data_IF_365511178562
#
_entry.id   IF_365511178562
#
_cell.length_a   1.000
_cell.length_b   1.000
_cell.length_c   1.000
_cell.angle_alpha   90.00
_cell.angle_beta   90.00
_cell.angle_gamma   90.00
#
_symmetry.space_group_name_H-M   'P 1'
#
loop_
_entity.id
_entity.type
_entity.pdbx_description
1 polymer ?
2 polymer ?
3 polymer ?
4 polymer ?
5 non-polymer ?
6 non-polymer ?
7 non-polymer ?
8 non-polymer ?
9 non-polymer ?
10 non-polymer ?
11 water ?
#
loop_
_entity_poly.entity_id
_entity_poly.type
_entity_poly.pdbx_seq_one_letter_code
_entity_poly.pdbx_strand_id
2 'polydeoxyribonucleotide' '(DC)(DG)(DG)(DC)(DA)(DT)(DA)(DC)(DG)' ?
3 'polydeoxyribonucleotide/polyribonucleotide hybrid' '(DC)(DG)(DT)(DA)U' ?
4 'polydeoxyribonucleotide' '(DG)(DC)(DC)(DG)' ?
#
# COMPACT_ATOMS: atom_id res chain seq x y z
N UNK A 10 -7.11 19.61 -14.13
CA UNK A 10 -6.37 18.57 -13.45
C UNK A 10 -5.60 19.13 -12.25
N UNK A 11 -6.13 18.96 -11.04
CA UNK A 11 -5.43 19.44 -9.85
C UNK A 11 -4.07 18.76 -9.68
N UNK A 12 -3.22 19.39 -8.87
CA UNK A 12 -1.84 18.93 -8.73
C UNK A 12 -1.72 17.77 -7.75
N UNK A 13 -2.61 17.65 -6.77
CA UNK A 13 -2.51 16.61 -5.75
C UNK A 13 -3.46 15.46 -6.08
N UNK A 14 -3.00 14.23 -5.86
CA UNK A 14 -3.86 13.09 -6.21
C UNK A 14 -5.12 13.03 -5.34
N UNK A 15 -5.07 13.57 -4.13
CA UNK A 15 -6.25 13.53 -3.27
C UNK A 15 -7.32 14.52 -3.71
N UNK A 16 -7.04 15.33 -4.73
CA UNK A 16 -7.97 16.33 -5.22
C UNK A 16 -8.78 15.85 -6.40
N UNK A 17 -8.62 14.59 -6.81
CA UNK A 17 -9.26 14.11 -8.02
C UNK A 17 -9.58 12.64 -7.85
N UNK A 18 -10.68 12.16 -8.43
CA UNK A 18 -10.97 10.73 -8.36
C UNK A 18 -10.04 9.94 -9.26
N UNK A 19 -9.57 8.82 -8.76
CA UNK A 19 -8.72 7.90 -9.53
C UNK A 19 -9.32 6.52 -9.46
N UNK A 20 -9.96 6.03 -10.52
CA UNK A 20 -10.57 4.69 -10.48
C UNK A 20 -9.50 3.60 -10.56
N UNK A 21 -9.94 2.38 -10.24
CA UNK A 21 -9.01 1.25 -10.26
C UNK A 21 -8.56 0.94 -11.68
N UNK A 22 -9.50 0.92 -12.63
CA UNK A 22 -9.19 0.72 -14.03
C UNK A 22 -9.45 2.02 -14.78
N UNK A 23 -8.67 2.25 -15.84
CA UNK A 23 -8.69 3.56 -16.48
C UNK A 23 -8.34 3.39 -17.95
N UNK A 24 -7.93 4.49 -18.59
CA UNK A 24 -7.84 4.57 -20.04
C UNK A 24 -6.43 4.82 -20.53
N UNK A 25 -5.43 4.65 -19.67
CA UNK A 25 -4.04 4.91 -20.02
C UNK A 25 -3.13 3.92 -19.31
N UNK A 26 -3.56 2.65 -19.28
CA UNK A 26 -2.86 1.63 -18.50
C UNK A 26 -1.42 1.47 -18.94
N UNK A 27 -1.20 1.32 -20.25
CA UNK A 27 0.16 1.12 -20.74
C UNK A 27 1.09 2.28 -20.41
N UNK A 28 0.62 3.51 -20.58
CA UNK A 28 1.45 4.66 -20.28
C UNK A 28 1.76 4.74 -18.79
N UNK A 29 0.77 4.49 -17.94
CA UNK A 29 1.04 4.57 -16.52
C UNK A 29 1.99 3.48 -16.09
N UNK A 30 1.86 2.29 -16.67
CA UNK A 30 2.77 1.19 -16.25
C UNK A 30 4.20 1.55 -16.58
N UNK A 31 4.43 2.17 -17.75
CA UNK A 31 5.80 2.53 -18.11
C UNK A 31 6.37 3.54 -17.15
N UNK A 32 5.60 4.56 -16.80
CA UNK A 32 6.10 5.55 -15.86
C UNK A 32 6.36 4.94 -14.49
N UNK A 33 5.55 3.95 -14.09
CA UNK A 33 5.74 3.37 -12.78
C UNK A 33 6.98 2.46 -12.74
N UNK A 34 7.39 1.92 -13.88
CA UNK A 34 8.68 1.24 -13.96
C UNK A 34 9.80 2.21 -13.58
N UNK A 35 9.77 3.41 -14.18
CA UNK A 35 10.82 4.39 -13.89
C UNK A 35 10.75 4.87 -12.45
N UNK A 36 9.55 4.90 -11.87
CA UNK A 36 9.41 5.33 -10.49
C UNK A 36 10.04 4.30 -9.57
N UNK A 37 9.71 3.04 -9.82
CA UNK A 37 10.26 1.91 -9.06
C UNK A 37 11.77 1.88 -9.16
N UNK A 38 12.31 2.05 -10.36
CA UNK A 38 13.77 2.10 -10.50
C UNK A 38 14.39 3.29 -9.78
N UNK A 39 13.76 4.44 -9.85
CA UNK A 39 14.28 5.60 -9.13
C UNK A 39 14.37 5.31 -7.65
N UNK A 40 13.36 4.63 -7.09
CA UNK A 40 13.41 4.26 -5.69
C UNK A 40 14.55 3.30 -5.37
N UNK A 41 14.80 2.34 -6.27
CA UNK A 41 15.88 1.40 -6.05
C UNK A 41 17.24 2.09 -5.98
N UNK A 42 17.35 3.26 -6.62
CA UNK A 42 18.59 4.02 -6.63
C UNK A 42 18.58 5.16 -5.60
N UNK A 43 17.69 5.09 -4.62
CA UNK A 43 17.70 6.03 -3.52
C UNK A 43 17.09 7.39 -3.80
N UNK A 44 16.44 7.58 -4.95
CA UNK A 44 15.92 8.90 -5.32
C UNK A 44 14.42 8.92 -5.08
N UNK A 45 14.06 9.22 -3.83
CA UNK A 45 12.65 9.32 -3.47
C UNK A 45 11.94 10.42 -4.26
N UNK A 46 12.65 11.51 -4.55
CA UNK A 46 12.03 12.61 -5.28
C UNK A 46 11.63 12.22 -6.69
N UNK A 47 12.55 11.58 -7.42
CA UNK A 47 12.24 11.12 -8.77
C UNK A 47 11.14 10.06 -8.75
N UNK A 48 11.18 9.16 -7.77
CA UNK A 48 10.10 8.18 -7.63
C UNK A 48 8.76 8.86 -7.51
N UNK A 49 8.69 9.87 -6.66
CA UNK A 49 7.41 10.53 -6.46
C UNK A 49 6.95 11.21 -7.75
N UNK A 50 7.82 11.93 -8.43
CA UNK A 50 7.38 12.57 -9.64
C UNK A 50 6.84 11.56 -10.65
N UNK A 51 7.57 10.47 -10.88
CA UNK A 51 7.09 9.51 -11.87
C UNK A 51 5.79 8.86 -11.42
N UNK A 52 5.67 8.51 -10.12
CA UNK A 52 4.38 7.99 -9.57
C UNK A 52 3.24 8.97 -9.77
N UNK A 53 3.48 10.28 -9.47
CA UNK A 53 2.45 11.29 -9.64
C UNK A 53 2.04 11.44 -11.10
N UNK A 54 3.01 11.47 -12.01
CA UNK A 54 2.68 11.58 -13.43
C UNK A 54 1.86 10.38 -13.88
N UNK A 55 2.25 9.18 -13.45
CA UNK A 55 1.48 7.99 -13.76
C UNK A 55 0.06 8.12 -13.24
N UNK A 56 -0.10 8.65 -12.01
CA UNK A 56 -1.42 8.77 -11.41
C UNK A 56 -2.28 9.80 -12.15
N UNK A 57 -1.68 10.87 -12.65
CA UNK A 57 -2.43 11.84 -13.45
C UNK A 57 -3.08 11.15 -14.64
N UNK A 58 -2.33 10.27 -15.31
CA UNK A 58 -2.89 9.57 -16.46
C UNK A 58 -4.04 8.65 -16.05
N UNK A 59 -3.95 8.05 -14.85
CA UNK A 59 -5.04 7.21 -14.37
C UNK A 59 -6.31 8.01 -14.17
N UNK A 60 -6.18 9.30 -13.88
CA UNK A 60 -7.33 10.15 -13.57
C UNK A 60 -7.99 10.74 -14.81
N UNK A 61 -7.36 10.61 -15.97
CA UNK A 61 -7.89 11.20 -17.19
C UNK A 61 -9.14 10.46 -17.65
N UNK A 62 -10.04 11.14 -18.37
CA UNK A 62 -11.30 10.50 -18.78
C UNK A 62 -11.21 9.69 -20.07
N UNK A 63 -10.08 9.70 -20.77
CA UNK A 63 -9.97 8.98 -22.03
C UNK A 63 -8.49 8.80 -22.34
N UNK A 64 -8.17 8.00 -23.36
CA UNK A 64 -6.76 7.73 -23.66
C UNK A 64 -6.03 8.96 -24.16
N UNK A 65 -4.77 9.10 -23.75
CA UNK A 65 -3.87 10.06 -24.37
C UNK A 65 -3.42 9.51 -25.72
N UNK A 66 -3.69 10.26 -26.78
CA UNK A 66 -3.31 9.86 -28.13
C UNK A 66 -2.23 10.74 -28.75
N UNK A 67 -2.11 11.99 -28.32
CA UNK A 67 -1.14 12.92 -28.87
C UNK A 67 -0.40 13.61 -27.75
N UNK A 68 0.84 14.02 -28.03
CA UNK A 68 1.65 14.66 -27.00
C UNK A 68 1.04 15.98 -26.55
N UNK A 69 0.32 16.66 -27.43
CA UNK A 69 -0.26 17.95 -27.07
C UNK A 69 -1.21 17.81 -25.90
N UNK A 70 -1.85 16.65 -25.75
CA UNK A 70 -2.78 16.42 -24.65
C UNK A 70 -2.08 16.44 -23.30
N UNK A 71 -0.76 16.33 -23.27
CA UNK A 71 -0.03 16.44 -22.00
C UNK A 71 0.20 17.88 -21.56
N UNK A 72 0.09 18.84 -22.49
CA UNK A 72 0.35 20.23 -22.14
C UNK A 72 -0.58 20.66 -21.00
N UNK A 73 -0.01 21.29 -19.99
CA UNK A 73 -0.77 21.75 -18.85
C UNK A 73 -1.08 20.71 -17.81
N UNK A 74 -0.77 19.44 -18.06
CA UNK A 74 -1.00 18.41 -17.05
C UNK A 74 0.07 18.49 -15.97
N UNK A 75 -0.29 18.52 -14.70
CA UNK A 75 0.73 18.60 -13.65
C UNK A 75 1.62 17.38 -13.63
N UNK A 76 2.90 17.61 -13.32
CA UNK A 76 3.94 16.60 -13.12
C UNK A 76 4.43 16.00 -14.44
N UNK A 77 4.11 16.60 -15.57
CA UNK A 77 4.66 16.20 -16.86
C UNK A 77 5.60 17.27 -17.35
N UNK A 78 6.91 17.02 -17.17
CA UNK A 78 7.94 17.87 -17.71
C UNK A 78 8.65 17.19 -18.86
N UNK A 79 9.92 17.56 -19.08
CA UNK A 79 10.63 17.05 -20.24
C UNK A 79 10.73 15.53 -20.21
N UNK A 80 11.08 14.95 -19.06
CA UNK A 80 11.39 13.53 -18.99
C UNK A 80 10.14 12.68 -19.17
N UNK A 81 9.11 12.89 -18.33
CA UNK A 81 7.89 12.09 -18.42
C UNK A 81 7.20 12.29 -19.77
N UNK A 82 7.27 13.50 -20.32
CA UNK A 82 6.66 13.74 -21.63
C UNK A 82 7.40 12.99 -22.73
N UNK A 83 8.74 12.94 -22.66
CA UNK A 83 9.48 12.18 -23.65
C UNK A 83 9.09 10.70 -23.57
N UNK A 84 9.00 10.16 -22.36
CA UNK A 84 8.61 8.76 -22.21
C UNK A 84 7.28 8.50 -22.92
N UNK A 85 6.27 9.33 -22.64
CA UNK A 85 4.97 9.16 -23.27
C UNK A 85 5.07 9.32 -24.81
N UNK A 86 5.82 10.31 -25.28
CA UNK A 86 5.97 10.52 -26.73
C UNK A 86 6.50 9.28 -27.43
N UNK A 87 7.56 8.69 -26.88
CA UNK A 87 8.14 7.52 -27.51
C UNK A 87 7.14 6.37 -27.50
N UNK A 88 6.39 6.23 -26.42
CA UNK A 88 5.42 5.13 -26.40
C UNK A 88 4.33 5.36 -27.44
N UNK A 89 3.88 6.61 -27.59
CA UNK A 89 2.86 6.92 -28.58
C UNK A 89 3.40 6.69 -29.99
N UNK A 90 4.66 7.03 -30.22
CA UNK A 90 5.22 6.98 -31.57
C UNK A 90 5.68 5.59 -31.95
N UNK A 91 6.26 4.83 -31.02
CA UNK A 91 6.87 3.55 -31.33
C UNK A 91 6.32 2.38 -30.52
N UNK A 92 5.36 2.61 -29.63
CA UNK A 92 4.84 1.54 -28.79
C UNK A 92 5.79 1.06 -27.72
N UNK A 93 6.96 1.67 -27.58
CA UNK A 93 7.97 1.24 -26.63
C UNK A 93 8.84 2.42 -26.29
N UNK A 94 9.33 2.47 -25.05
CA UNK A 94 10.25 3.50 -24.61
C UNK A 94 11.58 2.85 -24.26
N UNK A 95 12.65 3.30 -24.92
CA UNK A 95 13.94 2.62 -24.79
C UNK A 95 14.44 2.65 -23.36
N UNK A 96 14.32 3.80 -22.69
CA UNK A 96 14.75 3.88 -21.29
C UNK A 96 14.01 2.88 -20.44
N UNK A 97 12.69 2.75 -20.64
CA UNK A 97 11.91 1.80 -19.85
C UNK A 97 12.38 0.37 -20.11
N UNK A 98 12.58 0.03 -21.39
CA UNK A 98 13.02 -1.33 -21.72
C UNK A 98 14.40 -1.61 -21.16
N UNK A 99 15.28 -0.62 -21.20
CA UNK A 99 16.62 -0.81 -20.64
C UNK A 99 16.55 -1.12 -19.15
N UNK A 100 15.71 -0.38 -18.41
CA UNK A 100 15.50 -0.67 -16.99
C UNK A 100 14.96 -2.09 -16.82
N UNK A 101 13.92 -2.42 -17.58
CA UNK A 101 13.25 -3.71 -17.44
C UNK A 101 14.25 -4.88 -17.45
N UNK A 102 15.17 -4.88 -18.41
CA UNK A 102 16.08 -6.01 -18.59
C UNK A 102 17.34 -5.90 -17.73
N UNK A 103 17.58 -4.76 -17.09
CA UNK A 103 18.81 -4.56 -16.34
C UNK A 103 18.88 -5.53 -15.18
N UNK A 104 20.08 -6.07 -14.94
CA UNK A 104 20.27 -6.99 -13.83
C UNK A 104 19.98 -6.31 -12.50
N UNK A 105 20.35 -5.03 -12.37
CA UNK A 105 20.09 -4.29 -11.15
C UNK A 105 18.60 -4.26 -10.84
N UNK A 106 17.80 -3.73 -11.77
CA UNK A 106 16.37 -3.62 -11.56
C UNK A 106 15.76 -4.98 -11.20
N UNK A 107 16.06 -6.01 -11.99
CA UNK A 107 15.44 -7.30 -11.79
C UNK A 107 15.78 -7.88 -10.42
N UNK A 108 17.02 -7.70 -9.97
CA UNK A 108 17.41 -8.25 -8.67
C UNK A 108 16.85 -7.45 -7.52
N UNK A 109 16.85 -6.11 -7.62
CA UNK A 109 16.26 -5.28 -6.56
C UNK A 109 14.78 -5.55 -6.46
N UNK A 110 14.14 -5.84 -7.59
CA UNK A 110 12.72 -6.17 -7.57
C UNK A 110 12.51 -7.50 -6.87
N UNK A 111 13.29 -8.51 -7.24
CA UNK A 111 13.21 -9.82 -6.61
C UNK A 111 13.45 -9.71 -5.12
N UNK A 112 14.49 -8.96 -4.71
CA UNK A 112 14.86 -8.92 -3.30
C UNK A 112 13.87 -8.11 -2.48
N UNK A 113 13.50 -6.92 -2.94
CA UNK A 113 12.58 -6.09 -2.16
C UNK A 113 11.20 -6.73 -2.04
N UNK A 114 10.81 -7.54 -3.02
CA UNK A 114 9.51 -8.21 -2.94
C UNK A 114 9.45 -9.21 -1.80
N UNK A 115 10.59 -9.58 -1.22
CA UNK A 115 10.60 -10.45 -0.07
C UNK A 115 10.06 -9.70 1.14
N UNK A 116 9.18 -10.36 1.90
CA UNK A 116 8.71 -9.83 3.17
C UNK A 116 9.86 -9.78 4.16
N UNK A 117 10.23 -8.57 4.58
CA UNK A 117 11.34 -8.37 5.49
C UNK A 117 12.59 -7.82 4.83
N UNK A 118 12.61 -7.67 3.51
CA UNK A 118 13.74 -7.11 2.78
C UNK A 118 13.29 -5.81 2.15
N UNK A 119 13.93 -4.72 2.54
CA UNK A 119 13.69 -3.42 1.94
C UNK A 119 14.80 -3.02 0.99
N UNK A 120 14.66 -1.82 0.45
CA UNK A 120 15.61 -1.30 -0.53
C UNK A 120 17.02 -1.30 0.03
N UNK A 121 17.23 -0.78 1.25
CA UNK A 121 18.60 -0.80 1.78
C UNK A 121 19.15 -2.23 1.91
N UNK A 122 18.36 -3.19 2.42
CA UNK A 122 18.91 -4.54 2.55
C UNK A 122 19.20 -5.15 1.18
N UNK A 123 18.24 -5.04 0.25
CA UNK A 123 18.43 -5.57 -1.10
C UNK A 123 19.66 -4.96 -1.75
N UNK A 124 19.89 -3.66 -1.57
CA UNK A 124 21.02 -3.00 -2.20
C UNK A 124 22.34 -3.56 -1.68
N UNK A 125 22.44 -3.77 -0.37
CA UNK A 125 23.66 -4.31 0.22
C UNK A 125 23.94 -5.71 -0.33
N UNK A 126 22.91 -6.56 -0.38
CA UNK A 126 23.07 -7.90 -0.93
C UNK A 126 23.49 -7.84 -2.40
N UNK A 127 22.94 -6.88 -3.14
CA UNK A 127 23.34 -6.72 -4.53
C UNK A 127 24.82 -6.38 -4.65
N UNK A 128 25.29 -5.46 -3.81
CA UNK A 128 26.70 -5.07 -3.85
C UNK A 128 27.60 -6.22 -3.40
N UNK A 129 27.11 -7.09 -2.51
CA UNK A 129 27.87 -8.25 -2.09
C UNK A 129 27.92 -9.34 -3.15
N UNK A 130 27.22 -9.18 -4.27
CA UNK A 130 27.25 -10.15 -5.35
C UNK A 130 26.06 -11.08 -5.41
N UNK A 131 25.13 -11.00 -4.47
CA UNK A 131 23.99 -11.91 -4.44
C UNK A 131 22.98 -11.52 -5.50
N UNK A 132 22.35 -12.52 -6.12
CA UNK A 132 21.46 -12.28 -7.25
C UNK A 132 20.17 -13.07 -7.21
N UNK A 133 20.12 -14.23 -6.55
CA UNK A 133 18.98 -15.13 -6.64
C UNK A 133 18.48 -15.47 -5.24
N UNK A 134 17.29 -16.06 -5.17
CA UNK A 134 16.76 -16.49 -3.89
C UNK A 134 17.60 -17.62 -3.31
N UNK A 135 18.06 -18.55 -4.17
CA UNK A 135 18.94 -19.60 -3.68
C UNK A 135 20.25 -19.04 -3.16
N UNK A 136 20.73 -17.94 -3.73
CA UNK A 136 21.90 -17.26 -3.17
C UNK A 136 21.64 -16.86 -1.72
N UNK A 137 20.43 -16.42 -1.42
CA UNK A 137 20.09 -16.06 -0.04
C UNK A 137 19.92 -17.31 0.81
N UNK A 138 19.23 -18.32 0.30
CA UNK A 138 19.04 -19.56 1.05
C UNK A 138 20.38 -20.22 1.36
N UNK A 139 21.37 -20.05 0.50
CA UNK A 139 22.68 -20.67 0.69
C UNK A 139 23.54 -19.94 1.71
N UNK A 140 23.03 -18.89 2.36
CA UNK A 140 23.76 -18.15 3.38
C UNK A 140 22.79 -17.67 4.45
N UNK A 141 22.13 -18.62 5.13
CA UNK A 141 21.04 -18.24 6.04
C UNK A 141 21.49 -17.52 7.30
N UNK A 142 22.79 -17.51 7.61
CA UNK A 142 23.25 -16.80 8.79
C UNK A 142 23.07 -15.29 8.67
N UNK A 143 22.88 -14.78 7.46
CA UNK A 143 22.74 -13.35 7.23
C UNK A 143 21.29 -12.88 7.29
N UNK A 144 20.34 -13.74 7.61
CA UNK A 144 18.93 -13.44 7.52
C UNK A 144 18.31 -13.29 8.90
N UNK A 145 17.44 -12.28 9.04
CA UNK A 145 16.60 -12.20 10.21
C UNK A 145 15.54 -13.30 10.17
N UNK A 146 14.91 -13.55 11.31
CA UNK A 146 13.84 -14.54 11.35
C UNK A 146 12.69 -14.12 10.44
N UNK A 147 12.38 -12.83 10.40
CA UNK A 147 11.36 -12.32 9.49
C UNK A 147 11.72 -12.61 8.04
N UNK A 148 12.98 -12.38 7.68
CA UNK A 148 13.41 -12.64 6.31
C UNK A 148 13.44 -14.13 6.01
N UNK A 149 13.79 -14.95 6.99
CA UNK A 149 13.69 -16.40 6.82
C UNK A 149 12.26 -16.80 6.52
N UNK A 150 11.30 -16.21 7.22
CA UNK A 150 9.89 -16.48 6.95
C UNK A 150 9.49 -16.01 5.56
N UNK A 151 9.87 -14.79 5.20
CA UNK A 151 9.56 -14.28 3.87
C UNK A 151 10.17 -15.12 2.77
N UNK A 152 11.34 -15.69 3.01
CA UNK A 152 12.02 -16.48 2.00
C UNK A 152 11.45 -17.90 1.93
N UNK A 153 11.18 -18.53 3.07
CA UNK A 153 10.57 -19.85 3.07
C UNK A 153 9.21 -19.82 2.37
N UNK A 154 8.41 -18.79 2.62
CA UNK A 154 7.07 -18.68 2.06
C UNK A 154 7.02 -17.84 0.80
N UNK A 155 8.18 -17.54 0.20
CA UNK A 155 8.21 -16.59 -0.91
C UNK A 155 7.28 -17.02 -2.05
N UNK A 156 7.27 -18.31 -2.38
CA UNK A 156 6.50 -18.76 -3.53
C UNK A 156 5.01 -18.51 -3.32
N UNK A 157 4.47 -18.91 -2.16
CA UNK A 157 3.08 -18.63 -1.86
C UNK A 157 2.82 -17.12 -1.82
N UNK A 158 3.72 -16.36 -1.22
CA UNK A 158 3.49 -14.92 -1.10
C UNK A 158 3.60 -14.21 -2.44
N UNK A 159 4.18 -14.86 -3.45
CA UNK A 159 4.21 -14.30 -4.80
C UNK A 159 2.94 -14.59 -5.58
N UNK A 160 2.06 -15.45 -5.06
CA UNK A 160 0.78 -15.78 -5.65
C UNK A 160 -0.25 -14.72 -5.27
N UNK A 161 -0.96 -14.11 -6.21
CA UNK A 161 -1.94 -13.08 -5.83
C UNK A 161 -3.02 -13.63 -4.91
N UNK A 162 -3.29 -12.88 -3.84
CA UNK A 162 -4.44 -13.16 -2.99
C UNK A 162 -5.71 -12.79 -3.75
N UNK A 163 -6.71 -13.65 -3.68
CA UNK A 163 -7.95 -13.45 -4.41
C UNK A 163 -9.06 -13.02 -3.46
N UNK A 164 -10.08 -12.38 -4.04
CA UNK A 164 -11.20 -11.91 -3.22
C UNK A 164 -11.86 -13.07 -2.49
N UNK A 165 -11.89 -14.26 -3.10
CA UNK A 165 -12.41 -15.43 -2.40
C UNK A 165 -11.59 -15.75 -1.17
N UNK A 166 -10.26 -15.60 -1.26
CA UNK A 166 -9.42 -15.81 -0.10
C UNK A 166 -9.76 -14.85 1.03
N UNK A 167 -10.19 -13.64 0.67
CA UNK A 167 -10.42 -12.59 1.66
C UNK A 167 -11.57 -12.96 2.54
N UNK A 168 -12.65 -13.43 1.94
CA UNK A 168 -13.85 -13.70 2.73
C UNK A 168 -13.56 -14.78 3.77
N UNK A 169 -12.75 -15.77 3.42
CA UNK A 169 -12.50 -16.85 4.38
C UNK A 169 -11.64 -16.37 5.51
N UNK A 170 -10.66 -15.53 5.22
CA UNK A 170 -9.77 -15.01 6.25
C UNK A 170 -10.50 -14.08 7.21
N UNK A 171 -11.40 -13.24 6.70
CA UNK A 171 -12.14 -12.34 7.58
C UNK A 171 -12.96 -13.13 8.59
N UNK A 172 -13.54 -14.24 8.18
CA UNK A 172 -14.34 -15.06 9.10
C UNK A 172 -13.48 -15.57 10.25
N UNK A 173 -12.29 -16.09 9.95
CA UNK A 173 -11.47 -16.66 11.02
C UNK A 173 -10.93 -15.55 11.92
N UNK A 174 -10.62 -14.39 11.35
CA UNK A 174 -10.19 -13.25 12.18
C UNK A 174 -11.32 -12.81 13.09
N UNK A 175 -12.53 -12.68 12.55
CA UNK A 175 -13.67 -12.30 13.36
C UNK A 175 -13.91 -13.30 14.50
N UNK A 176 -13.81 -14.59 14.20
CA UNK A 176 -13.97 -15.60 15.24
C UNK A 176 -12.99 -15.38 16.37
N UNK A 177 -11.70 -15.23 16.04
CA UNK A 177 -10.68 -14.99 17.06
C UNK A 177 -10.92 -13.66 17.77
N UNK A 178 -11.31 -12.63 17.02
CA UNK A 178 -11.58 -11.33 17.61
C UNK A 178 -12.77 -11.40 18.54
N UNK A 179 -13.82 -12.15 18.15
CA UNK A 179 -15.01 -12.29 18.98
C UNK A 179 -14.73 -12.94 20.32
N UNK A 180 -13.83 -13.95 20.34
CA UNK A 180 -13.41 -14.54 21.61
C UNK A 180 -12.53 -13.60 22.39
N UNK A 181 -11.68 -12.86 21.69
CA UNK A 181 -10.72 -12.09 22.43
C UNK A 181 -11.42 -10.93 23.15
N UNK A 182 -12.39 -10.32 22.51
CA UNK A 182 -13.12 -9.19 23.06
C UNK A 182 -14.50 -9.11 22.40
N UNK A 183 -15.54 -9.64 23.04
CA UNK A 183 -16.89 -9.55 22.45
C UNK A 183 -17.26 -8.11 22.11
N UNK A 184 -17.91 -7.95 20.95
CA UNK A 184 -18.28 -6.64 20.47
C UNK A 184 -17.25 -5.96 19.61
N UNK A 185 -16.02 -6.47 19.57
CA UNK A 185 -15.01 -5.90 18.69
C UNK A 185 -15.36 -6.20 17.24
N UNK A 186 -14.94 -5.31 16.35
CA UNK A 186 -15.30 -5.38 14.94
C UNK A 186 -14.06 -5.48 14.07
N UNK A 187 -14.22 -6.11 12.91
CA UNK A 187 -13.15 -6.29 11.93
C UNK A 187 -13.59 -5.63 10.64
N UNK A 188 -12.76 -4.72 10.14
CA UNK A 188 -13.06 -3.98 8.92
C UNK A 188 -11.97 -4.26 7.88
N UNK A 189 -12.39 -4.72 6.70
CA UNK A 189 -11.46 -4.90 5.60
C UNK A 189 -10.97 -3.55 5.10
N UNK A 190 -9.65 -3.40 4.98
CA UNK A 190 -9.06 -2.16 4.48
C UNK A 190 -8.13 -2.46 3.31
N UNK A 191 -7.11 -1.62 3.12
CA UNK A 191 -6.16 -1.85 2.06
C UNK A 191 -6.81 -1.91 0.67
N UNK A 192 -6.10 -2.58 -0.24
CA UNK A 192 -6.48 -2.55 -1.64
C UNK A 192 -7.84 -3.17 -1.92
N UNK A 193 -8.20 -4.23 -1.18
CA UNK A 193 -9.50 -4.85 -1.42
C UNK A 193 -10.65 -3.92 -1.07
N UNK A 194 -10.46 -3.04 -0.08
CA UNK A 194 -11.49 -2.04 0.18
C UNK A 194 -11.59 -1.04 -0.97
N UNK A 195 -10.51 -0.81 -1.71
CA UNK A 195 -10.56 0.07 -2.87
C UNK A 195 -11.13 -0.63 -4.10
N UNK A 196 -11.55 -1.88 -3.99
CA UNK A 196 -12.15 -2.61 -5.09
C UNK A 196 -11.21 -3.51 -5.85
N UNK A 197 -9.98 -3.68 -5.40
CA UNK A 197 -9.07 -4.58 -6.09
C UNK A 197 -9.60 -5.99 -6.05
N UNK A 198 -9.41 -6.73 -7.13
CA UNK A 198 -9.78 -8.12 -7.19
C UNK A 198 -8.65 -9.03 -6.76
N UNK A 199 -7.43 -8.50 -6.63
CA UNK A 199 -6.28 -9.26 -6.16
C UNK A 199 -5.44 -8.42 -5.22
N UNK A 200 -4.52 -9.07 -4.48
CA UNK A 200 -3.60 -8.31 -3.67
C UNK A 200 -2.41 -9.13 -3.24
N UNK A 201 -1.44 -8.43 -2.67
CA UNK A 201 -0.27 -9.10 -2.10
C UNK A 201 -0.50 -9.52 -0.65
N UNK A 202 -1.56 -9.01 -0.02
CA UNK A 202 -1.90 -9.37 1.35
C UNK A 202 -3.36 -9.02 1.58
N UNK A 203 -3.83 -9.26 2.81
CA UNK A 203 -5.13 -8.83 3.27
C UNK A 203 -4.92 -7.95 4.50
N UNK A 204 -5.54 -6.78 4.49
CA UNK A 204 -5.37 -5.78 5.54
C UNK A 204 -6.68 -5.62 6.30
N UNK A 205 -6.60 -5.69 7.64
CA UNK A 205 -7.79 -5.53 8.48
C UNK A 205 -7.56 -4.45 9.53
N UNK A 206 -8.65 -3.78 9.89
CA UNK A 206 -8.65 -2.78 10.96
C UNK A 206 -9.65 -3.23 12.02
N UNK A 207 -9.21 -3.26 13.28
CA UNK A 207 -9.99 -3.78 14.39
C UNK A 207 -10.21 -2.67 15.41
N UNK A 208 -11.42 -2.59 15.94
CA UNK A 208 -11.74 -1.61 16.98
C UNK A 208 -12.87 -2.16 17.83
N UNK A 209 -13.33 -1.33 18.78
CA UNK A 209 -14.43 -1.71 19.66
C UNK A 209 -15.22 -0.44 19.94
N UNK A 210 -16.55 -0.51 19.99
CA UNK A 210 -17.35 0.73 20.06
C UNK A 210 -17.19 1.50 21.38
N UNK A 211 -16.69 0.87 22.44
CA UNK A 211 -16.48 1.52 23.72
C UNK A 211 -15.01 1.92 23.81
N UNK A 212 -14.75 3.22 23.75
CA UNK A 212 -13.38 3.74 23.78
C UNK A 212 -12.60 3.12 24.95
N UNK A 213 -11.40 2.62 24.63
CA UNK A 213 -10.51 2.07 25.62
C UNK A 213 -10.56 0.55 25.72
N UNK A 214 -11.70 -0.05 25.37
CA UNK A 214 -11.81 -1.50 25.46
C UNK A 214 -10.86 -2.21 24.52
N UNK A 215 -10.42 -1.55 23.45
CA UNK A 215 -9.50 -2.17 22.49
C UNK A 215 -8.08 -2.28 23.02
N UNK A 216 -7.77 -1.64 24.14
CA UNK A 216 -6.43 -1.71 24.71
C UNK A 216 -6.05 -3.16 24.99
N UNK A 217 -4.83 -3.52 24.62
CA UNK A 217 -4.34 -4.87 24.85
C UNK A 217 -5.00 -5.95 24.02
N UNK A 218 -5.72 -5.57 22.96
CA UNK A 218 -6.53 -6.55 22.25
C UNK A 218 -5.67 -7.44 21.35
N UNK A 219 -4.68 -6.88 20.69
CA UNK A 219 -4.05 -7.62 19.60
C UNK A 219 -3.28 -8.84 20.08
N UNK A 220 -2.57 -8.77 21.22
CA UNK A 220 -1.93 -10.00 21.73
C UNK A 220 -2.92 -11.11 21.99
N UNK A 221 -4.12 -10.77 22.46
CA UNK A 221 -5.14 -11.77 22.71
C UNK A 221 -5.65 -12.37 21.41
N UNK A 222 -5.74 -11.55 20.36
CA UNK A 222 -6.13 -12.06 19.05
C UNK A 222 -5.05 -13.00 18.51
N UNK A 223 -3.80 -12.56 18.58
CA UNK A 223 -2.76 -13.33 17.93
C UNK A 223 -2.57 -14.65 18.63
N UNK A 224 -2.71 -14.65 19.96
CA UNK A 224 -2.53 -15.88 20.73
C UNK A 224 -3.63 -16.88 20.40
N UNK A 225 -4.84 -16.41 20.14
CA UNK A 225 -5.92 -17.32 19.75
C UNK A 225 -5.74 -17.86 18.34
N UNK A 226 -5.36 -17.00 17.41
CA UNK A 226 -5.08 -17.48 16.07
C UNK A 226 -3.97 -18.49 16.10
N UNK A 227 -2.90 -18.21 16.88
CA UNK A 227 -1.78 -19.16 16.97
C UNK A 227 -2.26 -20.48 17.56
N UNK A 228 -3.15 -20.43 18.53
CA UNK A 228 -3.66 -21.68 19.12
C UNK A 228 -4.49 -22.48 18.11
N UNK A 229 -5.24 -21.78 17.20
CA UNK A 229 -5.95 -22.52 16.18
C UNK A 229 -5.01 -23.06 15.01
N UNK A 230 -3.69 -22.93 15.13
CA UNK A 230 -2.77 -23.38 14.10
C UNK A 230 -2.77 -22.56 12.82
N UNK A 231 -3.30 -21.36 12.83
CA UNK A 231 -3.49 -20.60 11.61
C UNK A 231 -2.37 -19.61 11.32
N UNK A 232 -1.39 -19.48 12.22
CA UNK A 232 -0.32 -18.52 12.08
C UNK A 232 0.97 -19.26 11.73
N UNK A 233 1.48 -19.00 10.53
CA UNK A 233 2.77 -19.54 10.13
C UNK A 233 3.92 -18.66 10.59
N UNK A 234 3.67 -17.36 10.76
CA UNK A 234 4.67 -16.44 11.28
C UNK A 234 3.99 -15.20 11.82
N UNK A 235 4.47 -14.72 12.96
CA UNK A 235 4.18 -13.36 13.41
C UNK A 235 5.27 -12.95 14.40
N UNK A 236 5.30 -11.66 14.68
CA UNK A 236 6.36 -11.09 15.51
C UNK A 236 6.19 -11.49 16.98
N UNK A 256 3.03 -5.75 24.47
CA UNK A 256 1.94 -4.92 23.96
C UNK A 256 2.26 -4.40 22.57
N UNK A 257 1.27 -4.45 21.70
CA UNK A 257 1.42 -3.96 20.34
C UNK A 257 0.04 -3.77 19.73
N UNK A 258 -0.01 -2.99 18.65
CA UNK A 258 -1.27 -2.65 18.01
C UNK A 258 -1.25 -2.88 16.50
N UNK A 259 -0.14 -3.32 15.94
CA UNK A 259 -0.04 -3.71 14.55
C UNK A 259 0.72 -5.01 14.49
N UNK A 260 0.25 -5.94 13.66
CA UNK A 260 0.98 -7.18 13.43
C UNK A 260 1.00 -7.48 11.94
N UNK A 261 2.17 -7.85 11.45
CA UNK A 261 2.39 -8.26 10.07
C UNK A 261 2.69 -9.75 10.11
N UNK A 262 1.69 -10.55 9.74
CA UNK A 262 1.69 -11.99 9.94
C UNK A 262 1.66 -12.72 8.60
N UNK A 263 1.84 -14.04 8.69
CA UNK A 263 1.63 -14.93 7.56
C UNK A 263 0.64 -15.98 8.02
N UNK A 264 -0.49 -16.08 7.35
CA UNK A 264 -1.58 -16.95 7.77
C UNK A 264 -1.56 -18.22 6.93
N UNK A 265 -2.04 -19.30 7.54
CA UNK A 265 -2.31 -20.54 6.86
C UNK A 265 -3.73 -20.51 6.29
N UNK A 266 -3.86 -20.45 4.97
CA UNK A 266 -5.18 -20.35 4.36
C UNK A 266 -5.57 -21.66 3.69
N UNK A 267 -6.65 -22.30 4.12
CA UNK A 267 -7.06 -23.56 3.49
C UNK A 267 -7.41 -23.40 2.03
N UNK A 268 -7.13 -24.46 1.32
CA UNK A 268 -7.14 -24.61 -0.12
C UNK A 268 -7.64 -26.02 -0.39
N UNK A 269 -8.08 -26.32 -1.62
CA UNK A 269 -8.54 -27.68 -1.94
C UNK A 269 -7.49 -28.75 -1.58
N UNK A 270 -7.74 -29.53 -0.53
CA UNK A 270 -6.79 -30.60 -0.25
C UNK A 270 -5.47 -30.14 0.33
N UNK A 271 -5.34 -28.85 0.59
CA UNK A 271 -4.07 -28.35 1.11
C UNK A 271 -4.25 -26.96 1.72
N UNK A 272 -3.27 -26.08 1.53
CA UNK A 272 -3.34 -24.73 2.05
C UNK A 272 -2.23 -23.91 1.40
N UNK A 273 -2.32 -22.60 1.54
CA UNK A 273 -1.26 -21.71 1.10
C UNK A 273 -1.03 -20.63 2.16
N UNK A 274 0.20 -20.12 2.18
CA UNK A 274 0.54 -19.03 3.07
C UNK A 274 0.06 -17.70 2.47
N UNK A 275 -0.49 -16.85 3.32
CA UNK A 275 -1.00 -15.55 2.90
C UNK A 275 -0.57 -14.51 3.91
N UNK A 276 -0.13 -13.36 3.42
CA UNK A 276 0.22 -12.25 4.28
C UNK A 276 -1.05 -11.55 4.76
N UNK A 277 -1.14 -11.32 6.06
CA UNK A 277 -2.29 -10.67 6.69
C UNK A 277 -1.76 -9.61 7.64
N UNK A 278 -2.29 -8.40 7.52
CA UNK A 278 -1.96 -7.30 8.42
C UNK A 278 -3.16 -6.99 9.30
N UNK A 279 -2.92 -6.91 10.60
CA UNK A 279 -3.94 -6.56 11.57
C UNK A 279 -3.53 -5.28 12.26
N UNK A 280 -4.47 -4.35 12.36
CA UNK A 280 -4.26 -3.07 13.04
C UNK A 280 -5.41 -2.86 14.01
N UNK A 281 -5.09 -2.41 15.22
CA UNK A 281 -6.09 -2.09 16.23
C UNK A 281 -6.04 -0.59 16.46
N UNK A 282 -7.21 0.04 16.53
CA UNK A 282 -7.31 1.47 16.79
C UNK A 282 -8.47 1.71 17.75
N UNK A 283 -8.36 2.70 18.64
CA UNK A 283 -9.52 3.11 19.42
C UNK A 283 -10.56 3.74 18.51
N UNK A 284 -11.83 3.61 18.90
CA UNK A 284 -12.90 4.03 18.02
C UNK A 284 -12.81 5.53 17.75
N UNK A 285 -12.28 6.30 18.70
CA UNK A 285 -12.10 7.73 18.46
C UNK A 285 -11.19 7.99 17.25
N UNK A 286 -10.20 7.12 17.02
CA UNK A 286 -9.27 7.29 15.91
C UNK A 286 -9.63 6.45 14.70
N UNK A 287 -10.72 5.68 14.77
CA UNK A 287 -11.03 4.74 13.70
C UNK A 287 -11.13 5.41 12.34
N UNK A 288 -11.81 6.55 12.17
CA UNK A 288 -11.85 7.17 10.84
C UNK A 288 -10.48 7.46 10.29
N UNK A 289 -9.56 7.94 11.14
CA UNK A 289 -8.21 8.23 10.68
C UNK A 289 -7.46 6.96 10.31
N UNK A 290 -7.64 5.90 11.10
CA UNK A 290 -6.95 4.65 10.80
C UNK A 290 -7.53 3.99 9.57
N UNK A 291 -8.86 4.05 9.41
CA UNK A 291 -9.47 3.54 8.20
C UNK A 291 -8.95 4.28 6.97
N UNK A 292 -8.95 5.61 7.01
CA UNK A 292 -8.41 6.39 5.91
C UNK A 292 -6.96 6.04 5.66
N UNK A 293 -6.15 5.98 6.72
CA UNK A 293 -4.73 5.78 6.58
C UNK A 293 -4.36 4.42 6.02
N UNK A 294 -5.15 3.39 6.30
CA UNK A 294 -4.83 2.04 5.86
C UNK A 294 -5.63 1.60 4.64
N UNK A 295 -6.54 2.43 4.14
CA UNK A 295 -7.24 2.10 2.91
C UNK A 295 -6.46 2.52 1.66
N UNK A 296 -5.57 3.50 1.78
CA UNK A 296 -4.69 3.83 0.67
C UNK A 296 -5.37 4.60 -0.44
N UNK A 297 -4.83 4.55 -1.66
CA UNK A 297 -3.56 3.89 -1.98
C UNK A 297 -2.39 4.54 -1.24
N UNK A 298 -1.22 3.90 -1.32
CA UNK A 298 -0.02 4.47 -0.71
C UNK A 298 0.24 5.87 -1.24
N UNK A 299 0.19 6.05 -2.56
CA UNK A 299 0.40 7.39 -3.10
C UNK A 299 -0.70 8.34 -2.66
N UNK A 300 -1.95 7.86 -2.64
CA UNK A 300 -3.05 8.70 -2.21
C UNK A 300 -2.82 9.23 -0.80
N UNK A 301 -2.36 8.37 0.12
CA UNK A 301 -2.14 8.80 1.50
C UNK A 301 -0.99 9.80 1.58
N UNK A 302 0.12 9.53 0.88
CA UNK A 302 1.23 10.47 0.88
C UNK A 302 0.79 11.82 0.35
N UNK A 303 0.02 11.84 -0.75
CA UNK A 303 -0.45 13.10 -1.31
C UNK A 303 -1.41 13.80 -0.36
N UNK A 304 -2.26 13.03 0.30
CA UNK A 304 -3.22 13.62 1.24
C UNK A 304 -2.49 14.23 2.44
N UNK A 305 -1.48 13.54 2.96
CA UNK A 305 -0.72 14.08 4.08
C UNK A 305 0.10 15.30 3.65
N UNK A 306 0.69 15.24 2.46
CA UNK A 306 1.39 16.40 1.92
C UNK A 306 0.43 17.56 1.71
N UNK A 307 -0.74 17.29 1.14
CA UNK A 307 -1.74 18.35 0.94
C UNK A 307 -2.13 18.97 2.27
N UNK A 308 -2.46 18.14 3.26
CA UNK A 308 -2.90 18.64 4.55
C UNK A 308 -1.86 19.59 5.14
N UNK A 309 -0.58 19.19 5.10
CA UNK A 309 0.47 19.99 5.70
C UNK A 309 0.75 21.25 4.89
N UNK A 310 0.95 21.11 3.57
CA UNK A 310 1.44 22.21 2.77
C UNK A 310 0.34 23.21 2.41
N UNK A 311 -0.88 22.74 2.17
CA UNK A 311 -1.95 23.62 1.74
C UNK A 311 -2.86 24.08 2.88
N UNK A 312 -2.97 23.30 3.94
CA UNK A 312 -3.87 23.60 5.05
C UNK A 312 -3.19 23.83 6.39
N UNK A 313 -1.89 23.59 6.48
CA UNK A 313 -1.20 23.75 7.75
C UNK A 313 -1.62 22.78 8.83
N UNK A 314 -2.16 21.62 8.46
CA UNK A 314 -2.59 20.61 9.41
C UNK A 314 -1.76 19.35 9.23
N UNK A 315 -1.52 18.64 10.33
CA UNK A 315 -0.67 17.45 10.33
C UNK A 315 -1.57 16.23 10.43
N UNK A 316 -1.57 15.40 9.39
CA UNK A 316 -2.43 14.25 9.27
C UNK A 316 -1.62 12.97 9.43
N UNK A 317 -2.16 12.02 10.20
CA UNK A 317 -1.61 10.67 10.24
C UNK A 317 -2.76 9.71 10.51
N UNK A 318 -2.41 8.43 10.72
CA UNK A 318 -3.44 7.41 10.95
C UNK A 318 -4.07 7.51 12.33
N UNK A 319 -3.62 8.45 13.17
CA UNK A 319 -4.19 8.64 14.51
C UNK A 319 -5.12 9.84 14.60
N UNK A 320 -4.98 10.83 13.73
CA UNK A 320 -5.72 12.07 13.90
C UNK A 320 -5.21 13.14 12.96
N UNK A 321 -5.78 14.33 13.15
CA UNK A 321 -5.46 15.50 12.36
C UNK A 321 -5.19 16.65 13.33
N UNK A 322 -3.98 17.20 13.28
CA UNK A 322 -3.49 18.10 14.31
C UNK A 322 -3.30 19.51 13.75
N UNK A 323 -3.87 20.49 14.45
CA UNK A 323 -3.65 21.90 14.17
C UNK A 323 -2.49 22.39 15.02
N UNK A 324 -1.31 22.60 14.45
CA UNK A 324 -0.14 22.93 15.27
C UNK A 324 -0.16 24.35 15.82
N UNK A 325 -1.01 25.23 15.29
CA UNK A 325 -1.14 26.57 15.83
C UNK A 325 -2.02 26.57 17.07
N UNK A 326 -3.24 26.04 16.96
CA UNK A 326 -4.14 25.95 18.10
C UNK A 326 -3.80 24.77 19.01
N UNK A 327 -2.88 23.90 18.61
CA UNK A 327 -2.51 22.73 19.41
C UNK A 327 -3.75 21.91 19.76
N UNK A 328 -4.53 21.57 18.73
CA UNK A 328 -5.76 20.82 18.91
C UNK A 328 -5.85 19.72 17.86
N UNK A 329 -6.56 18.66 18.22
CA UNK A 329 -6.86 17.55 17.32
C UNK A 329 -8.30 17.65 16.86
N UNK A 330 -8.51 17.47 15.55
CA UNK A 330 -9.86 17.43 15.01
C UNK A 330 -10.51 16.11 15.37
N UNK A 331 -11.72 16.17 15.91
CA UNK A 331 -12.50 14.97 16.17
C UNK A 331 -13.26 14.61 14.91
N UNK A 332 -13.06 13.40 14.43
CA UNK A 332 -13.74 12.92 13.24
C UNK A 332 -14.57 11.71 13.60
N UNK A 333 -15.80 11.68 13.10
CA UNK A 333 -16.68 10.52 13.23
C UNK A 333 -16.71 9.67 11.97
N UNK A 334 -16.07 10.11 10.89
CA UNK A 334 -16.16 9.44 9.61
C UNK A 334 -15.04 9.92 8.72
N UNK A 335 -14.76 9.15 7.67
CA UNK A 335 -13.87 9.64 6.63
C UNK A 335 -14.43 10.90 5.99
N UNK A 336 -15.75 10.94 5.77
CA UNK A 336 -16.36 12.16 5.25
C UNK A 336 -15.99 13.39 6.07
N UNK A 337 -15.99 13.25 7.40
CA UNK A 337 -15.56 14.35 8.26
C UNK A 337 -14.16 14.82 7.89
N UNK A 338 -13.26 13.88 7.64
CA UNK A 338 -11.85 14.23 7.43
C UNK A 338 -11.68 14.99 6.13
N UNK A 339 -12.29 14.47 5.05
CA UNK A 339 -12.26 15.20 3.78
C UNK A 339 -12.82 16.60 3.95
N UNK A 340 -13.94 16.73 4.68
CA UNK A 340 -14.53 18.05 4.88
C UNK A 340 -13.61 18.97 5.67
N UNK A 341 -12.96 18.44 6.71
CA UNK A 341 -11.99 19.21 7.47
C UNK A 341 -10.94 19.82 6.55
N UNK A 342 -10.43 19.01 5.62
CA UNK A 342 -9.36 19.42 4.72
C UNK A 342 -9.88 20.19 3.51
N UNK A 343 -11.18 20.46 3.44
CA UNK A 343 -11.71 21.19 2.29
C UNK A 343 -11.63 20.45 0.98
N UNK A 344 -11.70 19.13 1.01
CA UNK A 344 -11.64 18.30 -0.18
C UNK A 344 -12.99 17.63 -0.43
N UNK A 345 -13.36 17.49 -1.69
CA UNK A 345 -14.53 16.69 -2.03
C UNK A 345 -14.28 15.25 -1.59
N UNK A 346 -15.31 14.62 -1.04
CA UNK A 346 -15.16 13.25 -0.57
C UNK A 346 -14.89 12.32 -1.73
N UNK A 347 -13.98 11.37 -1.51
CA UNK A 347 -13.69 10.33 -2.49
C UNK A 347 -13.93 8.98 -1.85
N UNK A 348 -14.81 8.14 -2.39
CA UNK A 348 -14.97 6.80 -1.84
C UNK A 348 -13.71 5.99 -2.07
N UNK A 349 -13.51 4.90 -1.32
CA UNK A 349 -12.26 4.14 -1.48
C UNK A 349 -11.96 3.75 -2.91
N UNK A 350 -13.00 3.42 -3.68
CA UNK A 350 -12.82 2.99 -5.06
C UNK A 350 -12.23 4.08 -5.94
N UNK A 351 -12.29 5.33 -5.50
CA UNK A 351 -11.74 6.46 -6.24
C UNK A 351 -10.44 6.97 -5.64
N UNK A 352 -9.82 6.19 -4.74
CA UNK A 352 -8.54 6.54 -4.14
C UNK A 352 -7.41 5.69 -4.71
N UNK A 353 -7.57 5.17 -5.92
CA UNK A 353 -6.57 4.30 -6.53
C UNK A 353 -5.50 5.09 -7.26
N UNK A 354 -4.95 6.09 -6.57
CA UNK A 354 -3.89 6.91 -7.14
C UNK A 354 -2.64 6.09 -7.36
X LIG E 1 -0.66 -4.75 4.18
X LIG F 1 -2.73 -4.81 1.10
X LIG G 1 10.03 -6.15 1.14
X LIG H 1 -11.44 18.07 -3.79
X LIG I 1 7.15 16.87 -3.71
X LIG J 1 -0.36 -2.60 1.45
X LIG J 1 1.14 -2.70 1.35
X LIG J 1 -1.04 -3.84 1.99
X LIG J 1 -0.89 -2.21 -0.03
X LIG J 1 -0.68 -1.34 2.39
X LIG J 1 -2.36 -2.31 -0.66
X LIG J 1 -3.34 -3.08 0.22
X LIG J 1 -2.87 -0.92 -0.98
X LIG J 1 -2.09 -3.10 -2.03
X LIG J 1 -1.67 -4.65 -2.08
X LIG J 1 -1.63 -5.17 -0.66
X LIG J 1 -0.27 -4.61 -2.65
X LIG J 1 -2.65 -5.35 -2.97
X LIG J 1 -2.02 -1.16 2.85
X LIG J 1 -2.25 0.30 3.13
X LIG J 1 -1.26 0.77 4.07
X LIG J 1 -0.94 2.11 3.78
X LIG J 1 -1.86 2.55 2.63
X LIG J 1 -3.08 3.02 3.17
X LIG J 1 -2.06 1.21 1.93
X LIG J 1 -3.17 1.15 1.05
X LIG J 1 0.47 2.19 3.39
X LIG J 1 1.16 1.09 2.91
X LIG J 1 1.07 3.42 3.48
X LIG J 1 0.47 4.40 3.89
X LIG J 1 2.39 3.47 3.09
X LIG J 1 3.14 2.42 2.61
X LIG J 1 4.31 2.62 2.30
X LIG J 1 2.45 1.16 2.53
X LIG K 1 0.62 -2.49 5.23
X LIG K 1 1.77 -3.14 4.44
X LIG K 1 0.93 -1.50 5.98
X LIG K 1 -0.59 -2.90 5.14
X LIG K 1 1.38 -4.28 3.72
X LIG L 1 -6.83 13.25 -23.57
X LIG L 1 -7.05 14.66 -23.51
X LIG L 1 -6.82 12.68 -22.16
X LIG L 1 -8.12 12.84 -21.58
#
# INVERSE_FOLDING_TARGET
GSAAASPAWMPAYACQRPTPLTHHNTGLSEALEILAEAAGFEGSEGRLLTFCRAASVLKALPSPVTTLSQLQGLPHFGEHSSRVVQELLEHGVCEEVERVRRSERYQTMKLFTQIFGVGVKTADRWYREGLRTLDDLREQPQKLTQQQKAGLQHHQDLSTPVLRSDVDALQQVVEEAVGQALPGATVTLTGGFRRGKLQGHDVDFLITHPKEGQEAGLLPRVMCRLQDQGLILYHQHQHSCCESPTRLAQQSHMDAFERSFCIFRLPQPGSWKAVRVDLVVAPVSQFPFALLGHTGSKLFQRELRRFSRKEKGLWLNSHGLFDPEQKTFFQAASEEDIFRHLGLEYLPPEQRNA
MG MG
MG MG
NA NA
CL CL
CL CL
UTP PA O1A O2A O3A O5' PB O1B O2B O3B PG O1G O2G O3G C5' C4' O4' C1' C2' O2' C3' O3' N1 C6 C2 O2 N3 C4 O4 C5
GOA C CA O OXT O2
EDO C1 O1 C2 O2
#
